data_IF_609457228010
#
_entry.id   IF_609457228010
#
_cell.length_a   1.000
_cell.length_b   1.000
_cell.length_c   1.000
_cell.angle_alpha   90.00
_cell.angle_beta   90.00
_cell.angle_gamma   90.00
#
_symmetry.space_group_name_H-M   'P 1'
#
loop_
_entity.id
_entity.type
_entity.pdbx_description
1 polymer ?
#
# COMPACT_ATOMS: atom_id res chain seq x y z
N UNK A 1 2.23 8.51 18.61
CA UNK A 1 0.92 8.22 17.54
C UNK A 1 1.36 9.51 16.67
N UNK A 2 0.85 9.33 15.41
CA UNK A 2 1.12 9.73 14.70
C UNK A 2 0.11 11.18 13.83
N UNK A 3 0.40 11.53 12.58
CA UNK A 3 -0.81 12.45 11.79
C UNK A 3 -1.12 12.07 10.47
N UNK A 4 -2.08 11.28 10.12
CA UNK A 4 -2.35 11.40 9.13
C UNK A 4 -3.10 12.23 7.94
N UNK A 5 -2.57 12.42 6.98
CA UNK A 5 -2.74 13.22 5.62
C UNK A 5 -3.52 12.62 4.37
N UNK A 6 -4.19 12.80 3.85
CA UNK A 6 -4.82 12.20 2.47
C UNK A 6 -4.23 13.55 1.87
N UNK A 7 -3.54 12.21 0.39
CA UNK A 7 -2.64 12.80 -0.92
C UNK A 7 -3.96 12.39 -1.68
N UNK A 8 -4.85 12.87 -2.86
CA UNK A 8 -5.75 12.48 -3.88
C UNK A 8 -4.40 12.21 -5.11
N UNK A 9 -4.87 10.99 -6.13
CA UNK A 9 -4.07 11.08 -7.64
C UNK A 9 -2.79 10.66 -7.24
N UNK A 10 -2.45 9.60 -6.49
CA UNK A 10 -1.09 9.23 -6.82
C UNK A 10 -0.67 7.73 -6.06
N UNK A 11 0.09 7.13 -6.40
CA UNK A 11 0.08 5.79 -6.29
C UNK A 11 1.28 5.31 -4.63
N UNK A 12 1.08 4.46 -4.41
CA UNK A 12 2.34 3.86 -3.26
C UNK A 12 3.61 4.12 -4.39
N UNK A 13 4.13 3.65 -4.97
CA UNK A 13 5.23 3.82 -6.01
C UNK A 13 5.65 5.35 -6.39
N UNK A 14 4.96 6.16 -6.17
CA UNK A 14 5.28 7.38 -6.81
C UNK A 14 5.50 7.87 -5.24
N UNK A 15 4.99 7.70 -4.30
CA UNK A 15 4.94 8.87 -2.89
C UNK A 15 6.59 7.93 -2.35
N UNK A 16 6.47 6.54 -2.12
CA UNK A 16 8.05 6.27 -2.14
C UNK A 16 8.81 6.73 -3.00
N UNK A 17 8.86 6.77 -4.37
CA UNK A 17 9.90 7.83 -5.43
C UNK A 17 9.74 9.00 -4.86
N UNK A 18 8.96 9.92 -4.26
CA UNK A 18 9.61 11.02 -3.71
C UNK A 18 9.79 11.26 -2.41
N UNK A 19 9.66 9.77 -1.49
CA UNK A 19 9.75 9.83 -0.04
C UNK A 19 11.10 10.93 0.56
N UNK A 20 12.46 10.20 0.14
CA UNK A 20 13.14 11.45 1.04
C UNK A 20 13.04 12.76 0.12
N UNK A 21 12.67 13.02 -0.73
CA UNK A 21 12.29 14.38 -0.70
C UNK A 21 11.52 15.09 0.00
N UNK A 22 10.46 14.30 -0.05
CA UNK A 22 9.17 14.92 0.71
C UNK A 22 9.37 14.78 2.53
N UNK A 23 9.91 13.71 2.36
CA UNK A 23 9.75 13.98 4.03
C UNK A 23 10.97 13.96 4.67
N UNK A 24 12.28 13.82 3.92
CA UNK A 24 13.45 14.05 4.59
C UNK A 24 13.98 13.26 5.70
N UNK A 25 14.11 13.54 6.75
CA UNK A 25 15.04 13.44 7.96
C UNK A 25 14.08 12.01 8.60
N UNK A 26 12.56 12.24 8.64
CA UNK A 26 11.63 10.97 8.23
C UNK A 26 11.22 9.93 8.17
N UNK A 27 11.76 9.92 7.13
CA UNK A 27 11.76 8.32 6.20
C UNK A 27 13.06 8.27 5.96
N UNK A 28 13.45 6.86 6.90
CA UNK A 28 15.25 5.94 6.30
C UNK A 28 14.67 5.26 5.11
N UNK A 29 15.39 5.95 3.73
CA UNK A 29 15.55 4.69 2.88
C UNK A 29 16.14 2.78 2.99
N UNK A 30 16.89 2.72 4.18
CA UNK A 30 17.26 1.46 4.88
C UNK A 30 16.34 1.17 5.51
N UNK A 31 15.46 1.10 5.63
CA UNK A 31 14.03 0.92 6.10
C UNK A 31 13.75 -0.48 5.47
N UNK A 32 14.36 -1.90 6.34
CA UNK A 32 12.94 -2.72 5.38
C UNK A 32 11.48 -2.96 5.28
N UNK A 33 10.62 -2.26 4.35
CA UNK A 33 9.39 -2.15 3.88
C UNK A 33 8.71 -3.20 3.79
N UNK A 34 7.32 -3.02 4.00
CA UNK A 34 6.78 -4.60 3.74
C UNK A 34 5.13 -3.71 3.30
N UNK A 35 4.28 -5.02 2.64
CA UNK A 35 3.08 -4.42 2.14
C UNK A 35 2.21 -5.49 2.66
N UNK A 36 1.18 -5.49 3.18
CA UNK A 36 0.13 -6.21 4.00
C UNK A 36 -1.11 -5.54 3.28
N UNK A 37 -2.32 -6.60 3.40
CA UNK A 37 -3.08 -5.96 2.99
C UNK A 37 -4.88 -6.49 4.21
N UNK A 38 -5.29 -4.91 4.00
CA UNK A 38 -6.76 -5.26 5.49
C UNK A 38 -7.85 -4.91 4.64
N UNK A 39 -8.22 -6.00 5.13
CA UNK A 39 -9.95 -6.23 4.70
C UNK A 39 -10.91 -5.86 5.85
N UNK A 40 -12.08 -4.92 5.69
CA UNK A 40 -12.54 -4.45 6.71
C UNK A 40 -14.17 -4.19 6.49
N UNK A 41 -14.77 -3.94 7.62
CA UNK A 41 -16.24 -3.46 7.08
C UNK A 41 -16.20 -2.35 6.18
N UNK A 42 -17.09 -1.44 5.48
CA UNK A 42 -17.49 -0.35 4.83
C UNK A 42 -17.28 0.49 6.03
N UNK A 43 -18.51 0.64 6.35
CA UNK A 43 -18.66 1.27 7.80
C UNK A 43 -17.60 2.14 8.68
N UNK A 44 -16.20 1.01 8.94
CA UNK A 44 -15.40 1.31 9.51
C UNK A 44 -14.28 1.66 8.79
N UNK A 45 -14.43 2.04 7.72
CA UNK A 45 -13.29 2.79 6.77
C UNK A 45 -12.72 4.08 7.16
N UNK A 46 -13.71 4.68 7.57
CA UNK A 46 -13.27 6.29 8.32
C UNK A 46 -12.11 6.12 9.45
N UNK A 47 -12.09 4.92 10.28
CA UNK A 47 -11.32 4.63 11.56
C UNK A 47 -10.26 4.37 11.43
N UNK A 48 -9.90 3.71 9.86
CA UNK A 48 -9.13 3.15 9.28
C UNK A 48 -8.30 4.40 8.62
N UNK A 49 -8.73 4.87 7.71
CA UNK A 49 -8.36 6.56 7.05
C UNK A 49 -7.78 6.88 8.29
N UNK A 50 -8.00 7.21 9.39
CA UNK A 50 -7.06 7.89 10.62
C UNK A 50 -6.62 6.97 11.71
N UNK A 51 -6.18 5.96 11.14
CA UNK A 51 -5.29 4.67 11.91
C UNK A 51 -4.36 5.30 12.69
N UNK A 52 -3.93 5.97 11.87
CA UNK A 52 -2.63 6.60 12.16
C UNK A 52 -2.41 7.48 13.07
N UNK A 53 -3.20 8.30 13.20
CA UNK A 53 -3.56 9.28 14.68
C UNK A 53 -3.71 8.69 15.72
N UNK A 54 -3.78 7.22 15.99
CA UNK A 54 -4.16 6.54 17.02
C UNK A 54 -2.88 5.72 17.45
N UNK A 55 -2.20 5.45 16.59
CA UNK A 55 -1.01 4.38 16.70
C UNK A 55 0.48 5.15 16.71
N UNK A 56 1.39 4.84 17.46
CA UNK A 56 2.45 5.22 17.13
C UNK A 56 3.56 4.33 16.41
N UNK A 57 4.73 4.58 15.79
CA UNK A 57 5.23 4.29 14.66
C UNK A 57 6.52 5.18 14.43
N UNK A 58 7.60 4.35 13.60
CA UNK A 58 8.89 5.32 13.47
C UNK A 58 8.92 5.56 12.24
N UNK A 59 8.33 4.86 11.58
CA UNK A 59 8.61 5.27 9.49
C UNK A 59 7.12 6.16 8.86
N UNK A 60 7.33 6.77 7.85
CA UNK A 60 5.73 6.90 7.06
C UNK A 60 4.98 5.72 6.66
N UNK A 61 3.57 5.90 6.93
CA UNK A 61 3.32 4.46 7.04
C UNK A 61 1.76 4.96 5.64
N UNK A 62 1.98 4.32 4.59
CA UNK A 62 0.85 4.28 3.54
C UNK A 62 -0.06 4.12 3.15
N UNK A 63 -1.15 3.72 3.07
CA UNK A 63 -2.64 3.21 3.07
C UNK A 63 -3.14 3.90 1.57
N UNK A 64 -4.01 2.61 0.46
CA UNK A 64 -5.10 3.15 -0.35
C UNK A 64 -5.49 2.17 -0.48
N UNK A 65 -6.57 2.65 -0.48
CA UNK A 65 -7.99 1.54 -0.79
C UNK A 65 -8.26 1.48 -2.11
N UNK A 66 -8.29 -0.02 -2.46
CA UNK A 66 -8.68 -0.43 -3.66
C UNK A 66 -10.19 -0.08 -3.82
N UNK A 67 -11.22 0.01 -4.72
CA UNK A 67 -12.18 -0.06 -4.72
C UNK A 67 -12.74 -1.36 -6.05
N UNK A 68 -13.18 -2.55 -5.81
CA UNK A 68 -13.33 -3.69 -6.98
C UNK A 68 -14.25 -3.38 -8.16
N UNK A 69 -14.21 -3.03 -9.16
CA UNK A 69 -15.09 -2.49 -10.12
C UNK A 69 -15.77 -4.01 -11.13
N UNK A 70 -14.88 -4.53 -12.36
CA UNK A 70 -15.49 -5.64 -13.11
C UNK A 70 -15.01 -6.93 -12.62
N UNK A 71 -13.92 -6.52 -11.78
CA UNK A 71 -13.37 -7.99 -11.21
C UNK A 71 -14.41 -7.84 -10.09
N UNK A 72 -15.61 -7.05 -9.71
CA UNK A 72 -16.38 -7.39 -8.47
C UNK A 72 -16.42 -8.81 -8.25
N UNK A 73 -17.15 -9.53 -9.31
CA UNK A 73 -17.86 -10.45 -9.60
C UNK A 73 -16.84 -11.87 -9.11
N UNK A 74 -15.81 -11.80 -9.04
CA UNK A 74 -14.90 -13.18 -8.80
C UNK A 74 -13.98 -12.86 -7.34
N UNK A 75 -14.92 -11.85 -6.44
CA UNK A 75 -15.32 -11.49 -5.03
C UNK A 75 -16.00 -12.32 -4.57
N UNK A 76 -17.28 -12.23 -5.29
CA UNK A 76 -18.92 -12.95 -5.26
C UNK A 76 -18.67 -14.27 -5.26
N UNK A 77 -17.84 -14.65 -6.20
CA UNK A 77 -17.70 -16.28 -6.49
C UNK A 77 -16.89 -16.74 -5.01
N UNK A 78 -15.81 -15.59 -4.78
CA UNK A 78 -15.43 -16.49 -3.12
C UNK A 78 -16.58 -16.25 -2.13
N UNK A 79 -17.64 -16.16 -2.08
CA UNK A 79 -18.56 -15.80 -1.01
C UNK A 79 -18.77 -14.21 -0.30
N UNK A 80 -17.49 -13.09 -0.76
CA UNK A 80 -17.54 -11.99 -0.24
C UNK A 80 -17.88 -10.97 -1.00
N UNK A 81 -19.12 -10.29 -0.67
CA UNK A 81 -19.40 -8.85 -0.96
C UNK A 81 -19.06 -7.91 -1.22
N UNK A 82 -18.32 -7.36 -2.27
CA UNK A 82 -17.17 -6.37 -2.53
C UNK A 82 -17.92 -5.20 -1.80
N UNK A 83 -19.33 -4.50 -1.52
CA UNK A 83 -20.31 -3.38 -1.35
C UNK A 83 -19.87 -3.21 0.41
N UNK A 84 -19.83 -4.37 1.36
CA UNK A 84 -19.56 -5.15 2.27
C UNK A 84 -18.38 -4.55 3.05
N UNK A 85 -17.74 -4.50 2.41
CA UNK A 85 -15.95 -4.41 2.64
C UNK A 85 -14.99 -3.42 2.05
N UNK A 86 -14.19 -2.53 2.82
CA UNK A 86 -12.89 -1.63 1.95
C UNK A 86 -12.11 -2.62 2.14
N UNK A 87 -11.04 -2.54 1.28
CA UNK A 87 -9.68 -3.12 0.93
C UNK A 87 -9.04 -2.31 0.99
N UNK A 88 -7.74 -2.11 2.02
CA UNK A 88 -6.80 -1.15 1.84
C UNK A 88 -5.31 -1.99 1.89
N UNK A 89 -4.74 -1.58 1.04
CA UNK A 89 -3.18 -1.91 0.87
C UNK A 89 -2.47 -0.99 1.92
N UNK A 90 -1.55 -1.51 2.35
CA UNK A 90 -0.82 -0.65 3.70
C UNK A 90 1.02 -0.95 2.83
N UNK A 91 1.41 -0.07 2.92
CA UNK A 91 2.96 -0.15 3.03
C UNK A 91 3.10 0.52 4.19
N UNK A 92 4.45 -0.52 5.04
CA UNK A 92 5.26 0.12 6.36
C UNK A 92 6.14 -0.24 6.84
N UNK A 93 7.17 0.66 7.23
CA UNK A 93 8.15 -0.13 7.83
C UNK A 93 7.54 -1.96 8.96
N UNK A 94 8.57 -2.46 8.61
CA UNK A 94 8.38 -3.99 9.06
C UNK A 94 8.41 -4.01 10.58
N UNK A 95 9.40 -2.98 11.29
CA UNK A 95 9.01 -2.78 12.58
C UNK A 95 8.04 -1.96 13.07
N UNK A 96 6.98 -1.37 12.30
CA UNK A 96 5.94 -0.88 13.16
C UNK A 96 5.04 -1.74 12.71
N UNK A 97 4.57 -2.95 12.08
CA UNK A 97 3.60 -3.61 11.50
C UNK A 97 2.90 -4.21 13.20
N UNK A 98 4.15 -4.47 13.89
CA UNK A 98 3.47 -5.37 15.36
C UNK A 98 2.52 -4.09 15.77
N UNK A 99 3.05 -2.86 16.19
CA UNK A 99 2.08 -1.62 16.86
C UNK A 99 1.11 -1.20 16.18
N UNK A 100 1.22 -1.38 14.59
CA UNK A 100 0.33 -0.92 13.90
C UNK A 100 -0.94 -1.77 14.24
N UNK A 101 -0.72 -3.47 13.92
CA UNK A 101 -1.67 -4.23 14.29
C UNK A 101 -2.49 -5.01 15.86
N UNK A 102 -1.34 -4.36 15.99
CA UNK A 102 -1.52 -4.70 17.70
C UNK A 102 -3.25 -4.81 18.20
N UNK A 103 -3.54 -3.68 18.19
CA UNK A 103 -5.46 -3.07 19.18
C UNK A 103 -6.19 -3.96 18.29
N UNK A 104 -6.04 -4.21 16.79
CA UNK A 104 -6.68 -4.56 16.01
C UNK A 104 -7.04 -6.24 16.50
N UNK A 105 -5.57 -6.96 16.46
CA UNK A 105 -5.46 -8.37 16.48
C UNK A 105 -6.40 -8.75 18.48
N UNK A 106 -5.43 -7.98 18.92
CA UNK A 106 -5.62 -8.07 20.09
C UNK A 106 -7.15 -7.78 20.94
N UNK A 107 -7.74 -6.72 20.50
CA UNK A 107 -8.87 -5.99 21.10
C UNK A 107 -10.28 -6.67 19.84
N UNK A 108 -9.88 -6.24 18.93
CA UNK A 108 -10.96 -6.34 17.95
C UNK A 108 -11.14 -8.01 17.21
N UNK A 109 -10.21 -8.84 17.42
CA UNK A 109 -10.16 -10.36 17.10
C UNK A 109 -9.74 -10.07 15.99
N UNK A 110 -8.96 -9.25 15.08
CA UNK A 110 -9.05 -9.44 13.57
C UNK A 110 -8.23 -10.53 13.56
N UNK A 111 -8.14 -11.51 11.97
CA UNK A 111 -7.96 -12.78 12.08
C UNK A 111 -7.07 -12.17 10.46
N UNK A 112 -5.08 -12.42 11.52
CA UNK A 112 -3.92 -12.26 9.87
C UNK A 112 -4.24 -13.96 9.62
N UNK A 113 -4.21 -13.75 7.98
CA UNK A 113 -3.79 -14.78 7.01
C UNK A 113 -2.97 -14.60 6.10
N UNK A 114 -3.23 -15.11 4.83
CA UNK A 114 -1.91 -14.65 3.68
C UNK A 114 -3.37 -14.91 2.65
N UNK A 115 -3.17 -13.92 1.69
CA UNK A 115 -3.74 -13.72 0.49
C UNK A 115 -2.99 -13.48 -0.57
N UNK A 116 -3.23 -14.76 -2.05
CA UNK A 116 -2.45 -14.01 -2.74
C UNK A 116 -3.52 -13.24 -3.67
N UNK A 117 -2.64 -11.92 -4.40
CA UNK A 117 -3.11 -11.09 -5.20
C UNK A 117 -2.79 -11.65 -6.68
N UNK A 118 -3.87 -11.47 -7.15
CA UNK A 118 -3.51 -12.01 -8.63
C UNK A 118 -3.99 -10.89 -9.99
N UNK A 119 -2.99 -10.98 -10.96
CA UNK A 119 -3.87 -10.41 -12.30
C UNK A 119 -5.05 -10.42 -12.43
N UNK A 120 -5.97 -9.41 -12.76
CA UNK A 120 -7.18 -9.65 -12.80
C UNK A 120 -7.32 -10.76 -14.35
N UNK A 121 -8.15 -12.08 -14.49
CA UNK A 121 -8.23 -12.84 -16.13
C UNK A 121 -8.88 -11.96 -17.25
N UNK A 122 -7.86 -12.40 -17.94
CA UNK A 122 -8.35 -12.15 -19.27
C UNK A 122 -9.87 -11.98 -20.09
N UNK A 123 -10.61 -13.07 -18.99
CA UNK A 123 -12.35 -13.36 -19.18
C UNK A 123 -13.14 -12.17 -18.49
N UNK A 124 -12.36 -11.49 -17.87
CA UNK A 124 -13.05 -10.44 -16.99
C UNK A 124 -13.39 -8.85 -17.95
N UNK A 125 -12.55 -9.26 -18.82
CA UNK A 125 -12.29 -7.56 -20.12
C UNK A 125 -12.53 -6.39 -19.63
N UNK A 126 -11.35 -6.26 -18.53
CA UNK A 126 -11.04 -5.03 -17.74
C UNK A 126 -10.04 -4.22 -18.66
N UNK A 127 -10.31 -3.01 -19.34
CA UNK A 127 -9.38 -2.44 -20.14
C UNK A 127 -8.50 -1.45 -19.48
N UNK A 128 -7.31 -1.59 -20.58
CA UNK A 128 -6.26 -1.05 -20.01
C UNK A 128 -5.20 -1.67 -18.81
N UNK A 129 -5.72 -3.15 -18.50
CA UNK A 129 -4.54 -4.18 -17.17
C UNK A 129 -3.43 -4.25 -17.67
N UNK A 130 -2.68 -4.20 -16.72
CA UNK A 130 -1.13 -4.43 -16.30
C UNK A 130 -1.04 -5.64 -15.85
N UNK A 131 -0.68 -6.71 -16.49
CA UNK A 131 -0.25 -7.96 -16.33
C UNK A 131 0.68 -7.89 -15.00
N UNK A 132 1.07 -8.64 -13.91
CA UNK A 132 1.97 -8.95 -13.12
C UNK A 132 1.47 -10.16 -12.58
N UNK A 133 3.26 -10.33 -11.62
CA UNK A 133 3.07 -11.76 -11.15
C UNK A 133 2.56 -12.13 -9.99
N UNK A 134 2.18 -13.65 -9.24
CA UNK A 134 1.16 -13.20 -8.25
C UNK A 134 2.07 -12.79 -7.12
N UNK A 135 1.55 -12.24 -6.10
CA UNK A 135 1.87 -11.82 -5.09
C UNK A 135 1.03 -12.47 -3.92
N UNK A 136 2.16 -13.23 -3.13
CA UNK A 136 2.02 -13.50 -1.73
C UNK A 136 1.95 -12.67 -0.48
N UNK A 137 0.76 -11.98 -0.02
CA UNK A 137 1.13 -11.12 1.12
C UNK A 137 0.35 -11.41 2.03
N UNK A 138 0.58 -10.99 3.34
CA UNK A 138 0.06 -11.31 5.11
C UNK A 138 -1.26 -10.27 4.89
N UNK A 139 -2.38 -11.21 4.90
CA UNK A 139 -3.61 -10.28 5.16
C UNK A 139 -4.34 -10.33 6.72
N UNK A 140 -4.92 -8.95 7.13
CA UNK A 140 -5.56 -8.50 8.27
C UNK A 140 -7.21 -8.49 7.66
N UNK A 141 -7.91 -9.62 8.57
CA UNK A 141 -9.22 -9.65 7.84
C UNK A 141 -10.33 -9.61 9.28
N UNK A 142 -11.18 -8.41 9.18
CA UNK A 142 -12.20 -8.11 10.17
C UNK A 142 -13.25 -9.56 10.59
N UNK A 143 -13.40 -9.99 11.54
CA UNK A 143 -14.05 -11.32 11.89
C UNK A 143 -15.53 -11.44 11.35
N UNK A 144 -16.02 -10.34 11.33
CA UNK A 144 -17.23 -10.28 10.34
C UNK A 144 -17.46 -10.63 8.69
N UNK A 145 -16.77 -10.02 8.50
CA UNK A 145 -16.02 -10.38 6.86
C UNK A 145 -16.09 -12.28 6.75
N UNK A 146 -16.24 -12.51 5.10
CA UNK A 146 -15.63 -14.29 5.43
C UNK A 146 -14.49 -13.62 4.78
N UNK A 147 -14.05 -14.95 4.91
CA UNK A 147 -12.23 -14.95 4.67
C UNK A 147 -12.01 -15.50 2.48
N UNK A 148 -11.48 -14.65 2.20
CA UNK A 148 -10.99 -15.36 0.96
C UNK A 148 -9.32 -15.15 0.19
N UNK A 149 -9.15 -16.27 -0.61
CA UNK A 149 -7.54 -16.65 -0.73
C UNK A 149 -7.44 -16.10 -1.72
N UNK A 150 -7.75 -15.25 -2.29
CA UNK A 150 -7.57 -14.16 -3.86
C UNK A 150 -8.19 -13.39 -3.94
N UNK A 151 -7.28 -12.10 -4.47
CA UNK A 151 -7.73 -10.72 -4.25
C UNK A 151 -7.22 -10.50 -5.91
N UNK A 152 -7.90 -10.27 -6.82
CA UNK A 152 -7.85 -10.02 -8.45
C UNK A 152 -7.67 -8.28 -8.52
N UNK A 153 -6.35 -7.56 -9.40
CA UNK A 153 -6.21 -6.69 -9.58
C UNK A 153 -5.92 -6.04 -11.12
N UNK A 154 -6.38 -5.34 -11.68
CA UNK A 154 -5.66 -4.72 -13.09
C UNK A 154 -4.62 -4.15 -12.97
N UNK A 155 -3.86 -3.79 -12.02
CA UNK A 155 -2.72 -3.12 -11.76
C UNK A 155 -1.51 -3.71 -10.53
N UNK A 156 -0.32 -3.67 -10.49
CA UNK A 156 0.30 -4.33 -9.26
C UNK A 156 -0.51 -3.30 -8.09
N UNK A 157 -0.33 -3.98 -7.05
CA UNK A 157 -0.72 -3.05 -5.70
C UNK A 157 -0.28 -1.79 -4.94
N UNK A 158 1.15 -1.67 -5.70
CA UNK A 158 1.94 -0.07 -5.09
C UNK A 158 1.28 0.86 -6.52
N UNK A 159 0.72 0.34 -7.51
CA UNK A 159 0.40 1.11 -8.80
C UNK A 159 -0.74 1.48 -8.95
N UNK A 160 -1.34 1.62 -7.37
CA UNK A 160 -2.94 1.43 -7.58
C UNK A 160 -2.76 3.18 -7.63
N UNK A 161 -3.64 3.94 -8.62
CA UNK A 161 -3.94 5.53 -8.30
C UNK A 161 -5.45 5.91 -7.83
N UNK A 162 -4.91 6.32 -6.46
CA UNK A 162 -6.10 6.83 -6.00
C UNK A 162 -5.45 7.82 -4.47
N UNK A 163 -6.55 7.89 -3.76
CA UNK A 163 -6.70 8.59 -2.35
C UNK A 163 -5.45 7.88 -1.52
N UNK A 164 -4.30 8.27 -1.44
CA UNK A 164 -3.49 7.68 -0.47
C UNK A 164 -3.61 8.33 0.73
N UNK A 165 -3.72 7.45 1.80
CA UNK A 165 -3.54 8.20 3.43
C UNK A 165 -2.26 7.94 4.12
N UNK A 166 -1.60 8.59 3.91
CA UNK A 166 -0.03 8.79 5.01
C UNK A 166 0.16 9.08 6.42
N UNK A 167 0.53 8.49 7.13
CA UNK A 167 0.43 8.56 8.52
C UNK A 167 1.80 8.71 8.53
N UNK A 168 2.38 9.98 9.35
CA UNK A 168 3.87 10.90 9.50
C UNK A 168 3.63 10.58 11.21
N UNK A 169 5.21 10.10 11.46
CA UNK A 169 5.75 10.01 12.73
C UNK A 169 5.55 11.15 13.51
N UNK A 170 5.13 11.63 15.07
CA UNK A 170 5.12 12.98 15.38
C UNK A 170 6.58 13.25 15.83
N UNK A 171 6.99 14.08 15.11
CA UNK A 171 8.73 14.33 15.13
C UNK A 171 9.51 14.15 16.10
N UNK A 172 9.15 14.34 18.02
CA UNK A 172 9.29 13.75 18.55
C UNK A 172 9.98 12.28 19.12
N UNK A 173 8.90 11.54 18.27
CA UNK A 173 9.29 9.96 18.67
C UNK A 173 10.30 9.26 16.73
N UNK A 174 10.20 10.07 16.47
CA UNK A 174 11.58 10.01 15.53
C UNK A 174 12.91 10.11 15.76
N UNK A 175 13.15 11.71 16.71
CA UNK A 175 14.26 11.24 17.57
C UNK A 175 14.18 10.20 18.52
N UNK A 176 13.96 10.11 18.61
CA UNK A 176 13.14 9.22 20.43
C UNK A 176 13.67 7.60 19.88
N UNK A 177 13.75 7.40 18.13
CA UNK A 177 13.64 5.95 17.63
C UNK A 177 15.02 6.30 17.16
N UNK A 178 15.91 7.49 16.87
CA UNK A 178 17.00 7.10 16.61
C UNK A 178 17.77 7.13 17.98
N UNK A 179 17.35 8.00 19.01
CA UNK A 179 18.16 7.71 20.34
C UNK A 179 17.85 6.13 20.81
N UNK A 180 16.62 5.60 20.61
CA UNK A 180 16.62 4.20 21.08
C UNK A 180 17.97 3.32 20.05
N UNK A 181 17.70 3.67 18.89
CA UNK A 181 18.76 3.12 17.92
C UNK A 181 20.06 3.33 18.07
N UNK A 182 20.39 4.23 18.86
CA UNK A 182 21.79 4.97 18.95
C UNK A 182 22.60 4.56 20.63
N UNK A 183 20.71 4.40 21.38
CA UNK A 183 21.08 3.46 22.70
C UNK A 183 21.33 2.18 23.00
N UNK A 184 20.71 1.54 21.82
CA UNK A 184 20.86 -0.05 21.26
C UNK A 184 22.04 -0.56 21.31
N UNK A 185 23.26 0.09 20.49
CA UNK A 185 24.55 0.13 20.70
C UNK A 185 25.34 -1.50 19.93
N UNK A 186 24.95 -1.73 18.53
CA UNK A 186 25.38 -2.49 18.24
C UNK A 186 26.62 -2.45 17.56
N UNK A 187 27.57 -2.30 17.81
CA UNK A 187 28.76 -2.47 17.76
C UNK A 187 30.02 -1.52 17.07
N UNK A 188 30.33 -1.28 17.92
CA UNK A 188 31.68 -0.40 17.35
C UNK A 188 32.49 -0.01 18.70
N UNK A 189 33.19 -1.05 19.12
CA UNK A 189 34.16 -0.68 19.98
C UNK A 189 35.03 -0.13 19.98
N UNK A 190 35.21 0.70 21.34
CA UNK A 190 36.62 1.56 21.38
C UNK A 190 36.49 1.09 23.21
N UNK A 191 37.98 0.73 23.87
CA UNK A 191 38.12 0.39 25.03
C UNK A 191 37.60 2.07 26.03
N UNK A 192 37.53 2.21 26.98
CA UNK A 192 37.09 3.06 27.71
C UNK A 192 38.31 3.30 28.95
N UNK A 193 39.44 3.70 28.62
CA UNK A 193 40.27 4.64 29.25
C UNK A 193 40.06 4.90 30.99
N UNK A 194 40.64 3.85 31.62
CA UNK A 194 40.30 4.31 33.44
C UNK A 194 41.41 5.35 33.58
N UNK A 195 40.68 6.17 34.64
CA UNK A 195 41.49 6.88 36.07
C UNK A 195 41.21 6.34 36.85
N UNK A 196 41.90 6.50 37.95
CA UNK A 196 42.35 6.22 39.75
C UNK A 196 40.93 6.40 40.55
N UNK A 197 41.38 6.06 41.45
CA UNK A 197 40.06 6.25 42.78
C UNK A 197 41.31 7.15 43.52
N UNK A 198 40.71 8.28 44.29
CA UNK A 198 41.80 8.73 44.85
C UNK A 198 40.72 8.61 46.68
N UNK A 199 41.77 8.16 47.31
CA UNK A 199 41.49 7.44 48.67
C UNK A 199 41.00 8.12 49.96
N UNK A 200 40.30 8.54 50.91
CA UNK A 200 40.60 9.42 52.05
C UNK A 200 39.84 8.16 53.02
N UNK A 201 40.17 8.06 53.87
CA UNK A 201 40.63 7.47 55.13
C UNK A 201 39.32 7.91 56.21
N UNK A 202 38.58 7.12 56.73
CA UNK A 202 37.49 6.75 57.60
C UNK A 202 38.46 7.43 58.81
N UNK A 203 37.48 7.11 60.23
CA UNK A 203 36.32 6.74 60.91
C UNK A 203 36.43 7.89 62.69
N UNK A 204 35.29 7.73 63.42
CA UNK A 204 34.69 6.41 63.40
C UNK A 204 33.47 6.29 64.34
N UNK A 205 32.42 5.47 64.69
CA UNK A 205 31.65 4.51 65.41
C UNK A 205 29.98 4.99 65.50
N UNK A 206 29.14 4.16 65.34
CA UNK A 206 28.01 3.30 66.26
C UNK A 206 27.25 2.27 65.60
N UNK A 207 27.52 0.79 65.87
CA UNK A 207 26.46 -0.33 65.88
C UNK A 207 25.92 -0.35 67.36
N UNK A 208 25.13 -0.71 67.38
CA UNK A 208 24.61 -2.57 67.11
C UNK A 208 22.97 -2.24 66.36
N UNK A 209 22.47 -3.20 65.84
CA UNK A 209 22.28 -4.48 66.11
C UNK A 209 21.69 -5.77 64.67
N UNK A 210 21.87 -6.85 64.75
CA UNK A 210 21.22 -8.07 63.89
C UNK A 210 20.46 -8.22 63.92
N UNK A 211 19.33 -9.02 63.20
CA UNK A 211 18.40 -9.60 63.08
C UNK A 211 18.26 -10.38 62.06
N UNK A 212 17.97 -12.01 61.94
CA UNK A 212 18.06 -12.95 61.42
C UNK A 212 17.51 -13.04 60.34
N UNK A 213 17.85 -14.07 58.90
CA UNK A 213 17.60 -14.26 57.29
C UNK A 213 16.54 -15.61 57.98
N UNK A 214 15.16 -15.50 57.64
CA UNK A 214 14.62 -16.79 57.49
C UNK A 214 14.17 -17.65 55.81
N UNK A 215 14.57 -18.52 55.51
CA UNK A 215 14.19 -19.28 54.09
C UNK A 215 12.92 -19.11 53.69
N UNK A 216 12.64 -18.32 52.54
CA UNK A 216 11.37 -19.48 51.80
C UNK A 216 11.36 -20.25 50.34
N UNK A 217 11.55 -21.31 50.91
CA UNK A 217 12.03 -22.54 49.86
C UNK A 217 11.06 -22.30 48.99
N UNK A 218 11.12 -22.07 47.56
CA UNK A 218 10.20 -21.78 46.43
C UNK A 218 10.49 -23.39 45.82
N UNK A 219 9.62 -24.19 45.57
CA UNK A 219 9.81 -25.36 44.56
C UNK A 219 9.61 -25.16 43.82
N UNK A 220 11.04 -25.92 43.00
CA UNK A 220 11.27 -26.36 41.65
C UNK A 220 10.02 -26.99 41.05
N UNK A 221 9.36 -26.31 40.11
CA UNK A 221 8.77 -26.66 39.44
C UNK A 221 9.39 -27.90 38.02
N UNK A 222 9.04 -29.06 37.57
CA UNK A 222 9.29 -30.09 37.28
C UNK A 222 8.68 -30.05 35.50
N UNK A 223 10.28 -30.10 35.11
CA UNK A 223 9.91 -29.90 33.48
C UNK A 223 9.36 -31.18 32.85
N UNK A 224 8.31 -30.82 31.96
CA UNK A 224 7.12 -31.64 31.20
C UNK A 224 8.09 -32.65 30.40
N UNK A 225 8.45 -33.59 30.08
CA UNK A 225 9.21 -34.26 28.49
C UNK A 225 8.42 -34.24 27.08
N UNK A 226 9.25 -33.60 26.44
CA UNK A 226 8.38 -33.60 24.77
C UNK A 226 8.32 -35.12 24.04
N UNK A 227 7.54 -35.56 23.57
CA UNK A 227 7.15 -36.71 22.74
C UNK A 227 8.61 -37.05 21.73
N UNK A 228 9.21 -37.95 22.05
CA UNK A 228 10.33 -38.76 21.08
C UNK A 228 9.72 -39.13 19.63
N UNK A 229 9.77 -38.77 18.38
CA UNK A 229 9.65 -38.91 17.09
C UNK A 229 10.95 -39.98 17.00
N UNK A 230 10.57 -41.61 16.29
CA UNK A 230 11.77 -42.27 16.32
C UNK A 230 12.19 -42.13 15.08
N UNK A 231 13.47 -41.71 14.54
CA UNK A 231 14.18 -41.53 13.50
C UNK A 231 13.96 -43.17 12.75
N UNK A 232 13.22 -43.59 11.69
CA UNK A 232 13.50 -44.66 10.53
C UNK A 232 14.30 -44.21 9.41
N UNK A 233 15.70 -45.27 9.60
CA UNK A 233 17.07 -44.41 8.68
C UNK A 233 16.95 -45.00 7.35
N UNK A 234 16.58 -44.47 6.58
CA UNK A 234 16.96 -44.75 5.02
C UNK A 234 17.88 -43.86 4.11
N UNK A 235 19.32 -43.86 3.63
CA UNK A 235 20.51 -43.47 3.05
C UNK A 235 20.64 -41.98 2.55
N UNK A 236 22.05 -41.79 2.46
CA UNK A 236 22.70 -41.16 2.04
C UNK A 236 22.89 -39.26 2.26
N UNK A 237 23.82 -38.96 2.86
CA UNK A 237 23.73 -37.49 2.39
C UNK A 237 24.01 -36.77 1.25
N UNK A 238 23.04 -36.53 0.76
CA UNK A 238 23.18 -35.38 -0.64
C UNK A 238 23.49 -33.89 0.18
N UNK A 239 24.41 -33.57 -0.12
CA UNK A 239 24.75 -32.06 0.56
C UNK A 239 23.99 -31.04 -0.54
N UNK A 240 23.55 -30.46 0.09
CA UNK A 240 22.98 -29.02 -0.61
C UNK A 240 23.85 -27.70 -1.58
N UNK A 241 24.89 -28.10 -1.33
CA UNK A 241 25.97 -27.56 -2.41
C UNK A 241 25.72 -27.97 -3.74
N UNK A 242 25.45 -29.17 -3.82
CA UNK A 242 25.72 -29.66 -5.27
C UNK A 242 24.49 -29.63 -6.17
N UNK A 243 23.22 -29.20 -5.46
CA UNK A 243 22.03 -29.07 -6.05
C UNK A 243 21.53 -27.67 -7.04
N UNK A 244 22.60 -26.45 -6.63
CA UNK A 244 22.75 -24.84 -6.81
C UNK A 244 23.67 -24.88 -7.86
N UNK A 245 24.59 -25.69 -7.67
CA UNK A 245 25.60 -25.60 -9.45
C UNK A 245 25.67 -26.15 -10.46
N UNK A 246 24.50 -27.48 -10.38
CA UNK A 246 24.27 -28.23 -11.65
C UNK A 246 23.08 -27.46 -11.76
N UNK A 247 22.25 -26.27 -11.48
CA UNK A 247 20.94 -25.47 -12.20
C UNK A 247 21.54 -24.04 -12.42
N UNK A 248 22.98 -23.57 -12.48
CA UNK A 248 23.66 -22.80 -13.44
C UNK A 248 24.40 -23.02 -14.43
N UNK A 249 24.94 -24.08 -14.94
CA UNK A 249 25.77 -24.91 -16.18
C UNK A 249 24.49 -25.56 -16.94
N UNK A 250 23.27 -25.83 -16.88
CA UNK A 250 22.45 -26.59 -17.68
C UNK A 250 21.94 -25.43 -18.45
N UNK A 251 21.78 -24.50 -17.66
CA UNK A 251 20.44 -22.89 -18.60
C UNK A 251 21.29 -22.35 -19.66
N UNK A 252 22.86 -21.92 -19.53
CA UNK A 252 23.14 -21.35 -20.11
C UNK A 252 23.81 -21.68 -22.03
N UNK A 253 23.47 -23.03 -21.75
CA UNK A 253 23.94 -23.39 -23.54
C UNK A 253 22.73 -23.63 -24.46
N UNK A 254 21.24 -23.60 -23.40
CA UNK A 254 20.45 -23.57 -24.45
C UNK A 254 19.76 -22.42 -25.12
N UNK A 255 20.27 -21.19 -24.37
CA UNK A 255 20.32 -19.75 -24.98
C UNK A 255 21.23 -19.68 -25.98
N UNK A 256 21.88 -20.06 -26.65
CA UNK A 256 22.91 -19.56 -27.51
C UNK A 256 22.69 -20.40 -28.45
N UNK A 257 21.41 -21.17 -28.93
CA UNK A 257 21.47 -21.61 -30.16
C UNK A 257 19.92 -21.22 -31.25
N UNK A 258 19.47 -20.06 -30.59
CA UNK A 258 18.30 -19.24 -30.93
C UNK A 258 18.69 -18.14 -31.44
N UNK A 259 20.25 -17.64 -32.00
CA UNK A 259 20.30 -16.15 -32.36
C UNK A 259 20.75 -16.49 -33.73
N UNK A 260 19.97 -17.17 -34.60
CA UNK A 260 21.02 -17.49 -35.82
C UNK A 260 19.86 -17.55 -37.04
N UNK A 261 18.96 -17.21 -37.03
CA UNK A 261 17.93 -17.15 -38.50
C UNK A 261 16.83 -16.28 -38.65
N UNK A 262 17.49 -14.97 -38.70
CA UNK A 262 16.73 -13.76 -39.39
C UNK A 262 17.26 -13.22 -40.34
N UNK A 263 17.83 -13.36 -41.67
CA UNK A 263 18.31 -12.63 -43.29
C UNK A 263 17.52 -11.99 -43.48
N UNK A 264 18.07 -10.65 -44.07
CA UNK A 264 17.46 -9.40 -44.89
C UNK A 264 16.40 -9.97 -45.84
N UNK A 265 15.19 -9.70 -46.00
CA UNK A 265 14.93 -9.20 -47.18
C UNK A 265 14.56 -7.74 -47.94
N UNK A 266 15.08 -6.96 -48.11
CA UNK A 266 15.25 -5.82 -48.61
C UNK A 266 13.97 -5.44 -50.50
N UNK A 267 12.92 -4.31 -49.79
CA UNK A 267 12.17 -4.25 -50.72
C UNK A 267 11.15 -3.30 -50.20
N UNK A 268 11.03 -2.34 -51.86
CA UNK A 268 11.31 -0.59 -51.98
C UNK A 268 10.14 0.10 -51.42
N UNK A 269 9.87 1.15 -50.49
CA UNK A 269 8.94 2.22 -51.09
C UNK A 269 8.56 2.45 -52.43
N UNK A 270 7.34 3.22 -52.88
CA UNK A 270 7.07 4.40 -53.55
C UNK A 270 6.36 5.55 -53.00
N UNK A 271 7.05 6.31 -53.81
CA UNK A 271 6.96 7.73 -53.55
C UNK A 271 5.85 8.79 -54.36
N UNK A 272 5.21 9.67 -54.29
CA UNK A 272 4.90 10.36 -54.84
C UNK A 272 2.68 10.50 -55.79
N UNK A 273 2.45 11.33 -55.85
CA UNK A 273 1.53 12.14 -55.42
C UNK A 273 0.51 12.20 -55.82
N UNK A 274 -0.81 13.05 -55.22
CA UNK A 274 -1.93 13.46 -56.13
C UNK A 274 -2.79 14.48 -55.33
N UNK A 275 -2.33 15.87 -55.85
CA UNK A 275 -3.22 17.19 -54.95
C UNK A 275 -4.71 16.43 -55.63
N UNK A 276 -5.14 17.32 -54.49
CA UNK A 276 -6.49 18.15 -54.43
C UNK A 276 -7.08 18.75 -53.23
N UNK A 277 -5.99 20.35 -53.27
CA UNK A 277 -7.43 21.59 -53.70
C UNK A 277 -8.20 21.45 -51.76
N UNK A 278 -7.17 22.35 -51.33
CA UNK A 278 -8.02 23.51 -50.38
C UNK A 278 -9.31 23.29 -49.52
N UNK A 279 -8.65 22.71 -48.18
CA UNK A 279 -10.00 24.14 -47.28
C UNK A 279 -9.08 24.28 -45.87
N UNK A 280 -8.34 25.09 -45.18
CA UNK A 280 -7.95 25.92 -44.41
C UNK A 280 -9.01 25.91 -43.42
N UNK A 281 -9.39 24.86 -42.74
CA UNK A 281 -10.50 24.61 -41.69
C UNK A 281 -9.11 24.98 -40.33
N UNK A 282 -9.85 26.13 -40.06
CA UNK A 282 -9.34 26.70 -38.59
C UNK A 282 -9.14 25.13 -37.21
N UNK A 283 -8.25 24.45 -36.07
CA UNK A 283 -8.48 23.94 -35.66
C UNK A 283 -9.53 23.78 -35.04
N UNK A 284 -10.66 23.75 -35.28
CA UNK A 284 -11.87 23.90 -34.30
C UNK A 284 -11.58 22.84 -33.31
N UNK A 285 -11.44 23.26 -32.02
CA UNK A 285 -11.41 22.48 -30.79
C UNK A 285 -12.70 22.22 -30.85
N UNK A 286 -13.02 20.79 -30.91
CA UNK A 286 -14.68 19.68 -30.65
C UNK A 286 -14.39 20.14 -29.35
N UNK A 287 -15.49 21.19 -28.80
CA UNK A 287 -16.16 21.18 -27.48
C UNK A 287 -16.59 20.22 -27.34
N UNK A 288 -16.24 19.27 -26.14
CA UNK A 288 -16.82 18.17 -26.17
C UNK A 288 -17.87 17.69 -25.92
N UNK A 289 -18.42 16.51 -27.04
CA UNK A 289 -20.25 16.83 -26.82
C UNK A 289 -20.88 16.87 -25.70
N UNK A 290 -20.26 16.57 -24.51
CA UNK A 290 -20.55 16.64 -23.15
C UNK A 290 -21.00 18.04 -22.69
N UNK A 291 -20.43 19.06 -23.09
CA UNK A 291 -20.41 20.44 -23.35
C UNK A 291 -21.43 21.34 -23.70
N UNK A 292 -21.77 20.76 -25.26
CA UNK A 292 -23.13 21.04 -25.70
C UNK A 292 -24.74 20.26 -25.42
N UNK A 293 -23.91 19.11 -24.61
CA UNK A 293 -25.71 18.80 -24.09
C UNK A 293 -25.70 19.50 -22.69
N UNK A 294 -24.65 19.85 -22.06
CA UNK A 294 -25.05 20.31 -20.53
C UNK A 294 -25.25 22.08 -20.86
N UNK A 295 -24.34 22.95 -21.88
CA UNK A 295 -25.11 23.96 -21.87
C UNK A 295 -26.51 24.60 -22.88
N UNK A 296 -27.50 22.88 -23.17
CA UNK A 296 -28.69 22.75 -24.58
C UNK A 296 -29.31 22.61 -22.73
N UNK A 297 -28.75 21.92 -21.95
CA UNK A 297 -29.38 21.67 -20.34
C UNK A 297 -30.46 22.81 -20.02
N UNK A 298 -29.11 23.61 -19.35
CA UNK A 298 -29.02 24.96 -18.68
C UNK A 298 -30.14 25.99 -19.35
N UNK A 299 -29.29 26.31 -20.86
CA UNK A 299 -30.38 27.11 -22.02
C UNK A 299 -31.81 27.02 -21.55
N UNK A 300 -32.55 25.47 -21.83
CA UNK A 300 -33.45 24.80 -21.44
C UNK A 300 -34.35 25.25 -20.50
N UNK A 301 -34.04 25.03 -19.27
CA UNK A 301 -33.85 25.06 -18.05
C UNK A 301 -34.94 26.41 -17.57
N UNK A 302 -33.64 27.41 -18.30
CA UNK A 302 -33.69 28.96 -18.14
C UNK A 302 -34.75 29.65 -18.85
N UNK A 303 -34.82 28.41 -19.86
CA UNK A 303 -36.13 29.40 -21.09
C UNK A 303 -37.46 28.78 -20.18
N UNK A 304 -37.33 27.89 -19.66
CA UNK A 304 -38.69 27.65 -19.13
C UNK A 304 -38.99 27.78 -17.60
N UNK A 305 -37.64 28.89 -17.11
CA UNK A 305 -37.94 29.72 -16.24
C UNK A 305 -37.72 29.49 -14.41
N UNK A 306 -36.89 28.13 -14.97
CA UNK A 306 -36.25 27.78 -13.70
C UNK A 306 -35.07 28.80 -13.25
N UNK A 307 -35.17 28.97 -11.65
CA UNK A 307 -33.96 29.78 -11.26
C UNK A 307 -32.46 28.79 -11.01
N UNK A 308 -31.34 29.53 -10.92
CA UNK A 308 -30.20 28.55 -11.41
C UNK A 308 -29.60 28.03 -9.63
N UNK A 309 -30.57 28.15 -8.86
CA UNK A 309 -30.34 27.56 -7.52
C UNK A 309 -31.19 26.50 -7.65
N UNK A 310 -32.03 26.10 -8.48
CA UNK A 310 -33.42 25.16 -8.79
C UNK A 310 -32.76 24.07 -9.57
N UNK A 311 -32.41 24.61 -11.10
CA UNK A 311 -31.23 23.62 -12.14
C UNK A 311 -30.60 22.41 -11.50
N UNK A 312 -29.97 22.42 -10.23
CA UNK A 312 -28.77 21.54 -9.77
C UNK A 312 -30.07 20.35 -9.40
N UNK A 313 -31.30 20.89 -8.87
CA UNK A 313 -32.10 19.39 -8.67
C UNK A 313 -33.25 19.08 -9.86
N UNK A 314 -32.46 19.55 -10.93
CA UNK A 314 -33.24 18.23 -12.41
C UNK A 314 -32.38 17.08 -12.29
N UNK A 315 -33.43 16.02 -12.17
CA UNK A 315 -32.69 14.79 -12.29
C UNK A 315 -31.80 14.58 -13.51
N UNK A 316 -31.95 15.33 -14.69
CA UNK A 316 -31.25 15.24 -15.35
C UNK A 316 -29.40 15.68 -15.26
N UNK A 317 -29.69 16.84 -14.46
CA UNK A 317 -28.22 17.73 -14.07
C UNK A 317 -27.17 16.59 -13.49
N UNK A 318 -27.46 15.58 -12.52
CA UNK A 318 -26.45 14.57 -11.92
C UNK A 318 -26.06 13.66 -13.31
N UNK A 319 -26.50 13.42 -14.05
CA UNK A 319 -26.38 12.16 -14.96
C UNK A 319 -25.38 12.96 -15.92
N UNK A 320 -25.75 14.32 -16.56
CA UNK A 320 -24.92 14.79 -17.29
C UNK A 320 -23.62 15.29 -16.45
N UNK A 321 -23.60 15.41 -15.09
CA UNK A 321 -22.27 16.30 -14.70
C UNK A 321 -21.22 14.67 -14.28
N UNK A 322 -21.83 13.60 -13.81
CA UNK A 322 -21.38 12.16 -13.51
C UNK A 322 -20.76 11.72 -15.33
N UNK A 323 -21.28 11.71 -16.39
CA UNK A 323 -20.45 12.13 -17.93
C UNK A 323 -19.61 13.39 -17.92
N UNK A 324 -19.40 14.27 -17.56
CA UNK A 324 -18.77 14.84 -17.33
C UNK A 324 -17.36 14.88 -16.77
N UNK A 325 -17.56 14.18 -16.14
CA UNK A 325 -16.59 14.11 -15.14
C UNK A 325 -16.19 12.75 -15.55
N UNK A 326 -17.15 12.26 -15.88
CA UNK A 326 -15.82 10.53 -16.46
C UNK A 326 -14.90 10.95 -17.82
N UNK A 327 -15.28 12.30 -18.43
CA UNK A 327 -14.29 12.98 -19.38
C UNK A 327 -13.31 14.02 -19.53
N UNK A 328 -13.34 14.10 -17.79
CA UNK A 328 -12.73 15.59 -16.88
C UNK A 328 -13.43 16.75 -17.63
N UNK A 329 -14.66 16.70 -17.91
CA UNK A 329 -15.16 17.94 -17.78
C UNK A 329 -15.58 18.17 -16.83
N UNK A 330 -15.04 20.07 -16.31
CA UNK A 330 -15.97 20.74 -15.23
C UNK A 330 -17.12 21.28 -15.61
N UNK A 331 -18.11 20.88 -14.81
CA UNK A 331 -20.28 21.57 -15.79
C UNK A 331 -19.53 23.08 -14.85
N UNK A 332 -18.66 22.93 -14.01
CA UNK A 332 -19.09 24.43 -12.62
C UNK A 332 -19.05 25.85 -13.64
N UNK A 333 -17.81 25.88 -14.11
CA UNK A 333 -16.88 26.76 -14.87
C UNK A 333 -18.01 27.53 -16.04
N UNK A 334 -18.69 26.48 -16.75
CA UNK A 334 -19.35 26.67 -17.74
C UNK A 334 -20.65 27.34 -17.46
N UNK A 335 -21.57 26.86 -16.09
CA UNK A 335 -22.50 26.83 -15.49
C UNK A 335 -22.72 28.83 -15.25
N UNK A 336 -21.55 28.90 -14.56
CA UNK A 336 -21.49 30.23 -14.26
C UNK A 336 -21.38 31.37 -15.13
N UNK A 337 -20.69 30.86 -16.23
CA UNK A 337 -20.44 31.39 -17.51
C UNK A 337 -22.01 31.59 -17.84
N UNK A 338 -22.95 30.40 -18.12
CA UNK A 338 -24.10 30.73 -18.95
C UNK A 338 -25.58 31.62 -18.09
N UNK A 339 -25.25 31.42 -16.60
CA UNK A 339 -25.88 32.41 -15.97
C UNK A 339 -25.36 33.50 -15.63
N UNK A 340 -24.53 33.82 -15.75
CA UNK A 340 -23.87 35.33 -15.52
C UNK A 340 -24.09 36.33 -16.64
N UNK A 341 -24.48 35.78 -17.92
CA UNK A 341 -25.03 36.08 -18.86
C UNK A 341 -26.24 37.35 -18.80
N UNK A 342 -26.54 37.17 -17.50
CA UNK A 342 -27.73 37.67 -17.38
C UNK A 342 -27.85 39.79 -16.90
#
# INVERSE_FOLDING_TARGET
>A
MGITAMIPGTTIDGLLSEAKERWHDIFDPEALRMQVMIICPRKERKILEMHGDMVEHGQPVIGVFHRPRAEARLLEEQGLNPRDASFEFLDLATSDLGPWMQHMVTTEKWVRGSISVQPVPFSVDVPAQRAFENITMICFRHPSLPAIERYYLPFPPTSILNKCFVSLPRRQAAELARQQAEVLGVGRSAEPATPEPIMVEEPPVATPESVEVSDVEIPAQESVPLPAIEIDESDDPQSVTDAITKATTDGFEEMQAAGDELQEMNAPLPTTPVETEDVVSEPVFETPQIEIEFRALVTELMANGVEPSDMVDDPRWESINERAAAVGFETWPVFMEITSVQ
#
